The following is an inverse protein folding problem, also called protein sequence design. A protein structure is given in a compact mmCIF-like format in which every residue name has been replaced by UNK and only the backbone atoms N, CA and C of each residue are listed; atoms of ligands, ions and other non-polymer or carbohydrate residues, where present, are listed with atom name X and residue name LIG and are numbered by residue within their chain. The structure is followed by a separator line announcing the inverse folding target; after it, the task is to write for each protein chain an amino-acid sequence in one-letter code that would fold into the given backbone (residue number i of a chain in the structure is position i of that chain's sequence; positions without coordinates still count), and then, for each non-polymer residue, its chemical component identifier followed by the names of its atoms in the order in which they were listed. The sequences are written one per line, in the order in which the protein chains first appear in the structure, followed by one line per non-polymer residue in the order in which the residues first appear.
data_IF_806136106692
#
_entry.id   IF_806136106692
#
_cell.length_a   1.000
_cell.length_b   1.000
_cell.length_c   1.000
_cell.angle_alpha   90.00
_cell.angle_beta   90.00
_cell.angle_gamma   90.00
#
_symmetry.space_group_name_H-M   'P 1'
#
loop_
_entity.id
_entity.type
_entity.pdbx_description
1 polymer ?
#
# COMPACT_ATOMS: atom_id res chain seq x y z
N UNK A 1 17.11 20.09 -62.64
CA UNK A 1 17.38 18.71 -62.26
C UNK A 1 18.26 19.05 -61.19
N UNK A 2 18.14 18.53 -59.58
CA UNK A 2 18.17 18.94 -58.63
C UNK A 2 19.04 17.49 -57.93
N UNK A 3 19.89 17.15 -58.01
CA UNK A 3 20.29 16.29 -57.15
C UNK A 3 19.81 15.90 -55.70
N UNK A 4 19.48 14.47 -55.24
CA UNK A 4 18.84 14.58 -53.82
C UNK A 4 20.20 14.40 -53.04
N UNK A 5 20.07 15.69 -51.88
CA UNK A 5 21.14 15.57 -50.43
C UNK A 5 20.98 13.80 -49.62
N UNK A 6 22.14 13.21 -50.22
CA UNK A 6 22.25 12.00 -48.96
C UNK A 6 22.44 12.56 -48.09
N UNK A 7 21.41 12.65 -46.82
CA UNK A 7 21.58 13.06 -45.08
C UNK A 7 22.43 11.84 -44.86
N UNK A 8 23.49 12.06 -44.81
CA UNK A 8 24.58 10.57 -44.00
C UNK A 8 23.44 10.47 -42.66
N UNK A 9 23.46 9.17 -42.31
CA UNK A 9 23.24 8.86 -40.85
C UNK A 9 23.68 9.31 -39.97
N UNK A 10 22.95 10.16 -38.55
CA UNK A 10 23.38 10.75 -37.42
C UNK A 10 23.84 9.49 -36.84
N UNK A 11 25.52 9.81 -36.45
CA UNK A 11 26.02 8.44 -35.50
C UNK A 11 25.17 8.02 -33.89
N UNK A 12 24.57 7.30 -34.22
CA UNK A 12 23.53 6.52 -32.95
C UNK A 12 24.62 6.28 -31.84
N UNK A 13 24.84 7.42 -31.00
CA UNK A 13 26.06 7.46 -29.85
C UNK A 13 25.96 6.15 -28.77
N UNK A 14 27.29 5.61 -28.66
CA UNK A 14 26.92 4.18 -28.21
C UNK A 14 26.63 4.19 -26.62
N UNK A 15 26.27 5.80 -26.04
CA UNK A 15 25.66 5.94 -24.53
C UNK A 15 24.28 5.67 -24.30
N UNK A 16 23.48 5.71 -25.38
CA UNK A 16 22.00 5.11 -25.62
C UNK A 16 21.81 3.55 -24.95
N UNK A 17 22.55 3.04 -25.46
CA UNK A 17 22.17 1.58 -25.64
C UNK A 17 22.65 0.55 -24.35
N UNK A 18 24.16 0.87 -23.57
CA UNK A 18 24.33 0.61 -21.88
C UNK A 18 23.01 0.88 -21.38
N UNK A 19 22.48 1.89 -21.02
CA UNK A 19 21.08 2.18 -20.06
C UNK A 19 20.08 1.47 -20.28
N UNK A 20 19.62 1.50 -21.79
CA UNK A 20 19.02 0.58 -21.92
C UNK A 20 18.76 -1.20 -22.18
N UNK A 21 20.38 -1.48 -21.91
CA UNK A 21 20.96 -2.83 -21.57
C UNK A 21 20.83 -2.93 -20.22
N UNK A 22 21.01 -2.21 -19.36
CA UNK A 22 21.01 -2.25 -18.38
C UNK A 22 19.75 -2.10 -17.42
N UNK A 23 19.04 -1.00 -17.99
CA UNK A 23 17.44 -1.41 -17.96
C UNK A 23 17.07 -2.75 -17.87
N UNK A 24 17.10 -3.26 -19.27
CA UNK A 24 16.88 -4.48 -19.42
C UNK A 24 16.42 -6.03 -18.51
N UNK A 25 18.49 -5.80 -18.26
CA UNK A 25 18.68 -6.41 -17.00
C UNK A 25 18.11 -6.46 -15.78
N UNK A 26 18.44 -5.05 -15.24
CA UNK A 26 17.19 -4.82 -14.13
C UNK A 26 15.83 -5.45 -14.15
N UNK A 27 15.17 -5.18 -15.07
CA UNK A 27 14.05 -5.61 -15.13
C UNK A 27 13.67 -7.04 -15.22
N UNK A 28 14.61 -7.80 -16.15
CA UNK A 28 15.01 -9.78 -16.09
C UNK A 28 15.03 -9.96 -14.26
N UNK A 29 16.12 -9.11 -13.71
CA UNK A 29 15.90 -9.58 -12.21
C UNK A 29 15.03 -9.41 -11.20
N UNK A 30 14.76 -7.74 -11.10
CA UNK A 30 13.64 -7.33 -10.40
C UNK A 30 12.18 -8.04 -10.90
N UNK A 31 12.17 -9.00 -12.37
CA UNK A 31 11.10 -9.55 -12.45
C UNK A 31 10.61 -10.93 -11.83
N UNK A 32 12.34 -11.28 -11.24
CA UNK A 32 12.02 -12.69 -10.80
C UNK A 32 11.50 -13.21 -9.18
N UNK A 33 10.97 -13.46 -8.69
CA UNK A 33 10.69 -14.15 -7.24
C UNK A 33 11.65 -13.95 -6.69
N UNK A 34 12.79 -15.01 -7.31
CA UNK A 34 13.83 -14.87 -6.21
C UNK A 34 14.83 -13.37 -5.71
N UNK A 35 14.89 -12.98 -6.85
CA UNK A 35 15.49 -10.80 -7.17
C UNK A 35 14.32 -10.52 -6.04
N UNK A 36 13.47 -10.95 -6.22
CA UNK A 36 12.26 -9.80 -4.83
C UNK A 36 12.24 -10.50 -3.33
N UNK A 37 13.04 -11.63 -3.64
CA UNK A 37 13.18 -12.69 -2.18
C UNK A 37 14.49 -11.85 -1.49
N UNK A 38 15.75 -12.38 -2.44
CA UNK A 38 16.94 -11.24 -1.83
C UNK A 38 16.71 -10.14 -1.54
N UNK A 39 16.24 -9.37 -2.18
CA UNK A 39 15.94 -7.83 -1.84
C UNK A 39 15.41 -7.60 -0.38
N UNK A 40 14.19 -8.53 -0.38
CA UNK A 40 13.58 -8.39 1.06
C UNK A 40 14.68 -8.80 1.92
N UNK A 41 15.53 -10.05 2.19
CA UNK A 41 16.26 -10.47 2.61
C UNK A 41 17.39 -9.42 2.96
N UNK A 42 18.02 -8.80 1.85
CA UNK A 42 18.98 -7.67 1.95
C UNK A 42 18.59 -6.11 2.59
N UNK A 43 16.93 -5.98 2.65
CA UNK A 43 16.55 -4.86 2.95
C UNK A 43 16.13 -5.16 4.76
N UNK A 44 16.01 -5.92 5.24
CA UNK A 44 15.84 -6.84 6.75
C UNK A 44 16.70 -6.85 7.04
N UNK A 45 17.84 -7.33 6.73
CA UNK A 45 19.37 -7.28 7.32
C UNK A 45 19.82 -5.74 7.47
N UNK A 46 19.76 -5.01 6.75
CA UNK A 46 19.84 -3.40 6.63
C UNK A 46 19.15 -2.97 7.94
N UNK A 47 17.73 -2.84 7.60
CA UNK A 47 16.84 -2.59 8.47
C UNK A 47 17.26 -2.96 10.42
N UNK A 48 17.61 -4.64 10.60
CA UNK A 48 17.77 -5.07 11.46
C UNK A 48 19.20 -4.07 12.13
N UNK A 49 20.26 -3.35 11.05
CA UNK A 49 21.46 -3.38 11.29
C UNK A 49 20.94 -1.19 11.68
N UNK A 50 20.23 -1.43 10.88
CA UNK A 50 20.21 0.27 11.16
C UNK A 50 19.45 0.30 12.83
N UNK A 51 18.66 -0.74 12.93
CA UNK A 51 17.71 -0.32 14.31
C UNK A 51 18.25 -1.14 15.49
N UNK A 52 19.27 -1.92 15.50
CA UNK A 52 20.16 -2.44 16.60
C UNK A 52 21.59 -1.42 16.63
N UNK A 53 21.75 -1.30 15.41
CA UNK A 53 23.73 -1.11 15.54
C UNK A 53 24.29 -2.18 15.03
N UNK A 54 25.46 -2.23 14.87
CA UNK A 54 26.57 -3.20 14.06
C UNK A 54 27.10 -3.84 15.50
N UNK A 55 26.64 -3.60 16.99
CA UNK A 55 27.57 -4.24 17.62
C UNK A 55 27.15 -5.52 17.72
N UNK A 56 28.20 -6.69 18.11
CA UNK A 56 28.21 -8.31 18.32
C UNK A 56 27.27 -8.49 19.50
N UNK A 57 27.29 -7.63 20.60
CA UNK A 57 26.79 -7.90 21.67
C UNK A 57 25.00 -7.85 21.60
N UNK A 58 24.76 -6.75 20.21
CA UNK A 58 22.73 -7.23 19.99
C UNK A 58 22.53 -8.90 19.42
N UNK A 59 23.51 -9.28 18.78
CA UNK A 59 23.64 -11.00 18.34
C UNK A 59 23.22 -11.71 19.57
N UNK A 60 24.19 -11.10 20.91
CA UNK A 60 23.66 -12.20 21.99
C UNK A 60 22.24 -12.38 22.62
N UNK A 61 21.65 -11.01 22.52
CA UNK A 61 20.06 -11.06 22.73
C UNK A 61 19.53 -11.81 21.72
N UNK A 62 20.00 -12.32 20.49
CA UNK A 62 18.80 -13.15 20.09
C UNK A 62 18.81 -14.91 20.91
N UNK A 63 19.65 -15.01 22.06
CA UNK A 63 19.81 -16.48 22.73
C UNK A 63 18.72 -16.29 24.34
N UNK A 64 17.79 -14.98 24.18
CA UNK A 64 17.04 -14.55 25.27
C UNK A 64 15.49 -14.65 24.21
N UNK A 65 15.01 -16.07 24.82
CA UNK A 65 13.72 -16.88 23.92
C UNK A 65 12.66 -15.14 23.76
N UNK A 66 11.97 -14.73 25.10
CA UNK A 66 11.30 -13.43 24.64
C UNK A 66 11.79 -12.18 24.18
N UNK A 67 12.44 -11.62 24.23
CA UNK A 67 13.45 -10.83 24.02
C UNK A 67 13.67 -10.52 22.31
N UNK A 68 14.74 -11.65 22.06
CA UNK A 68 15.18 -12.21 20.69
C UNK A 68 14.12 -11.70 19.37
N UNK A 69 12.72 -12.72 19.66
CA UNK A 69 11.68 -12.54 18.88
C UNK A 69 11.10 -11.52 18.22
N UNK A 70 11.29 -11.05 19.53
CA UNK A 70 10.73 -8.84 19.39
C UNK A 70 11.91 -8.23 18.97
N UNK A 71 12.84 -8.30 18.50
CA UNK A 71 13.70 -8.11 17.79
C UNK A 71 14.28 -8.45 16.46
N UNK A 72 13.26 -9.51 16.43
CA UNK A 72 13.41 -10.07 14.49
C UNK A 72 12.39 -9.52 13.51
N UNK A 73 11.04 -9.29 14.76
CA UNK A 73 10.13 -8.61 14.01
C UNK A 73 10.14 -6.76 13.56
N UNK A 74 10.85 -6.46 14.03
CA UNK A 74 11.31 -4.33 14.38
C UNK A 74 11.57 -4.15 12.70
N UNK A 75 12.52 -5.18 12.37
CA UNK A 75 13.71 -4.94 11.04
C UNK A 75 12.01 -5.74 9.89
N UNK A 76 11.40 -6.00 9.87
CA UNK A 76 10.35 -6.80 9.19
C UNK A 76 9.27 -5.33 8.33
N UNK A 77 9.50 -4.69 9.51
CA UNK A 77 8.44 -3.92 8.86
C UNK A 77 9.09 -2.56 7.72
N UNK A 78 10.27 -2.54 7.99
CA UNK A 78 10.97 -1.17 6.80
C UNK A 78 11.42 -2.41 5.58
N UNK A 79 11.27 -3.51 5.73
CA UNK A 79 11.63 -4.60 4.54
C UNK A 79 10.45 -4.32 4.00
N UNK A 80 9.14 -4.89 4.74
CA UNK A 80 7.94 -4.25 3.89
C UNK A 80 7.51 -3.46 2.95
N UNK A 81 8.09 -1.75 3.90
CA UNK A 81 7.93 -0.67 3.09
C UNK A 81 8.86 -0.50 1.61
N UNK A 82 10.19 -1.24 1.75
CA UNK A 82 10.55 -1.44 0.36
C UNK A 82 10.15 -1.98 -0.77
N UNK A 83 9.42 -3.17 0.10
CA UNK A 83 8.97 -4.43 -0.77
C UNK A 83 7.55 -3.55 -2.11
N UNK A 84 6.77 -2.65 -0.68
CA UNK A 84 5.29 -2.11 -1.18
C UNK A 84 5.78 -1.14 -1.70
N UNK A 85 6.62 -0.35 -2.16
CA UNK A 85 7.39 1.06 -2.77
C UNK A 85 7.79 0.14 -4.19
N UNK A 86 8.44 -0.85 -4.25
CA UNK A 86 8.53 -1.06 -5.45
C UNK A 86 7.73 -2.03 -6.00
N UNK A 87 6.53 -2.74 -5.37
CA UNK A 87 5.81 -3.58 -6.18
C UNK A 87 4.68 -1.96 -6.72
N UNK A 88 4.26 -1.14 -5.65
CA UNK A 88 3.40 0.27 -6.30
C UNK A 88 4.70 0.72 -7.14
N UNK A 89 5.30 1.33 -7.43
CA UNK A 89 6.07 1.78 -8.46
C UNK A 89 6.16 1.03 -9.42
N UNK A 90 6.11 -0.57 -9.32
CA UNK A 90 5.87 -0.89 -10.74
C UNK A 90 4.92 -1.14 -11.21
N UNK A 91 3.58 -0.96 -10.39
CA UNK A 91 2.48 -0.58 -11.33
C UNK A 91 2.33 0.86 -11.99
N UNK A 92 2.89 1.82 -10.96
CA UNK A 92 3.02 3.18 -11.59
C UNK A 92 3.34 3.60 -12.82
N UNK A 93 4.89 2.64 -13.26
CA UNK A 93 5.64 2.81 -14.62
C UNK A 93 5.15 1.73 -15.71
N UNK A 94 4.03 1.24 -15.56
CA UNK A 94 3.32 -0.37 -16.62
C UNK A 94 3.10 1.01 -17.78
N UNK A 95 2.85 0.11 -18.74
CA UNK A 95 2.83 1.20 -20.26
C UNK A 95 1.34 2.26 -20.42
N UNK A 96 0.25 1.42 -19.52
CA UNK A 96 -0.99 2.22 -19.16
C UNK A 96 -0.74 2.56 -17.42
N UNK A 97 -0.02 4.07 -18.01
CA UNK A 97 -0.34 4.93 -17.05
C UNK A 97 -1.23 4.65 -15.57
N UNK A 98 -1.01 4.55 -14.52
CA UNK A 98 -2.87 4.94 -13.47
C UNK A 98 -2.23 6.25 -12.99
N UNK A 99 -1.30 6.99 -13.57
CA UNK A 99 -1.30 8.38 -13.22
C UNK A 99 -2.61 9.01 -14.42
N UNK A 100 -2.85 10.37 -13.88
CA UNK A 100 -4.15 10.68 -14.83
C UNK A 100 -3.57 11.87 -15.77
N UNK A 101 -4.18 11.49 -17.25
CA UNK A 101 -3.59 12.48 -18.17
C UNK A 101 -3.78 13.79 -17.95
N UNK A 102 -5.00 14.03 -17.68
CA UNK A 102 -5.83 15.45 -17.50
C UNK A 102 -4.95 16.49 -16.40
N UNK A 103 -4.76 17.59 -16.47
CA UNK A 103 -4.01 18.33 -15.22
C UNK A 103 -5.04 18.63 -14.07
N UNK A 104 -6.56 18.77 -14.38
CA UNK A 104 -7.36 18.92 -13.14
C UNK A 104 -7.35 17.39 -12.41
N UNK A 105 -7.50 16.40 -12.91
CA UNK A 105 -7.39 15.22 -12.16
C UNK A 105 -6.21 14.72 -11.62
N UNK A 106 -4.85 15.50 -12.13
CA UNK A 106 -3.77 15.05 -11.37
C UNK A 106 -3.53 16.54 -10.19
N UNK A 107 -4.50 17.30 -10.54
CA UNK A 107 -4.54 18.43 -8.82
C UNK A 107 -5.40 17.49 -8.27
N UNK A 108 -6.64 16.81 -8.51
CA UNK A 108 -7.46 16.24 -7.57
C UNK A 108 -6.87 14.94 -6.70
N UNK A 109 -5.92 14.89 -7.28
CA UNK A 109 -5.22 13.17 -6.69
C UNK A 109 -3.90 14.14 -5.31
N UNK A 110 -3.52 15.11 -6.37
CA UNK A 110 -2.61 15.68 -5.21
C UNK A 110 -3.43 16.17 -4.23
N UNK A 111 -4.17 16.77 -4.49
CA UNK A 111 -5.35 17.76 -3.35
C UNK A 111 -5.25 16.25 -2.33
N UNK A 112 -5.82 15.37 -3.00
CA UNK A 112 -6.33 14.21 -1.83
C UNK A 112 -5.36 13.50 -1.35
N UNK A 113 -4.20 13.59 -1.54
CA UNK A 113 -2.91 12.72 -1.16
C UNK A 113 -2.16 14.06 -0.05
N UNK A 114 -1.98 15.04 -0.53
CA UNK A 114 -1.53 16.06 0.62
C UNK A 114 -2.61 16.22 1.72
N UNK A 115 -4.16 16.04 1.76
CA UNK A 115 -4.89 16.35 2.97
C UNK A 115 -4.51 15.15 3.60
N UNK A 116 -4.12 13.60 2.69
CA UNK A 116 -4.15 12.59 3.59
C UNK A 116 -2.38 12.45 4.26
N UNK A 117 -1.60 13.10 3.71
CA UNK A 117 -0.52 13.92 3.84
C UNK A 117 -0.26 14.09 5.75
N UNK A 118 -1.55 15.03 5.47
CA UNK A 118 -1.47 15.95 6.78
C UNK A 118 -2.30 15.44 7.89
N UNK A 119 -3.34 14.37 7.62
CA UNK A 119 -4.27 13.83 8.44
C UNK A 119 -2.84 12.45 8.94
N UNK A 120 -1.99 11.80 8.32
CA UNK A 120 -1.30 10.55 8.90
C UNK A 120 -0.32 12.10 9.17
N UNK A 121 0.02 12.95 9.35
CA UNK A 121 1.72 13.86 9.54
C UNK A 121 0.95 14.16 10.68
N UNK A 122 -0.34 14.43 11.32
CA UNK A 122 -0.58 15.17 12.28
C UNK A 122 -0.29 14.50 13.82
N UNK A 123 -0.66 13.35 14.13
CA UNK A 123 -0.73 12.36 15.28
C UNK A 123 0.93 12.42 15.77
N UNK A 124 1.92 12.67 14.58
CA UNK A 124 3.50 12.49 14.42
C UNK A 124 3.97 14.16 15.16
N UNK A 125 3.49 14.60 14.31
CA UNK A 125 3.56 16.16 14.83
C UNK A 125 3.06 16.72 16.21
N UNK A 126 2.22 16.12 16.42
CA UNK A 126 1.48 16.63 17.79
C UNK A 126 2.57 15.36 18.87
N UNK A 127 3.07 14.28 18.44
CA UNK A 127 3.49 13.49 19.15
C UNK A 127 5.19 14.10 19.53
N UNK A 128 5.49 14.73 18.45
CA UNK A 128 6.79 15.29 18.61
C UNK A 128 6.73 16.67 19.39
N UNK A 129 5.63 17.33 19.38
CA UNK A 129 5.54 18.31 20.22
C UNK A 129 5.43 18.24 21.66
N UNK A 130 4.52 16.90 21.86
CA UNK A 130 4.22 16.81 22.89
C UNK A 130 5.56 15.54 23.83
N UNK A 131 6.70 15.85 23.08
CA UNK A 131 7.56 14.43 23.15
C UNK A 131 8.52 15.31 24.57
N UNK A 132 9.02 16.36 25.01
CA UNK A 132 9.38 17.00 25.88
C UNK A 132 9.25 17.15 27.05
N UNK A 133 7.72 17.33 26.79
CA UNK A 133 6.77 17.11 28.20
C UNK A 133 6.41 15.89 28.67
N UNK A 134 6.81 14.77 28.26
CA UNK A 134 6.24 13.67 28.45
C UNK A 134 7.60 13.07 29.79
N UNK A 135 6.87 12.58 30.72
CA UNK A 135 7.87 12.46 32.36
C UNK A 135 8.65 11.34 31.51
N UNK A 136 8.15 10.18 31.11
CA UNK A 136 8.70 8.87 30.84
C UNK A 136 10.04 9.43 29.95
N UNK A 137 10.00 10.36 29.13
CA UNK A 137 11.51 10.93 28.54
C UNK A 137 12.28 11.61 29.34
N UNK A 138 11.58 12.20 30.02
CA UNK A 138 12.91 12.66 30.85
C UNK A 138 14.08 12.09 31.21
N UNK A 139 13.25 10.98 32.35
CA UNK A 139 13.64 9.69 32.65
C UNK A 139 14.59 8.90 32.25
N UNK A 140 14.42 9.24 30.52
CA UNK A 140 15.23 7.96 30.13
C UNK A 140 16.25 8.87 29.00
N UNK A 141 17.00 9.95 29.53
CA UNK A 141 17.58 11.07 28.59
C UNK A 141 18.65 10.40 28.93
N UNK A 142 19.39 9.22 28.16
CA UNK A 142 20.89 8.91 28.05
C UNK A 142 21.48 9.13 26.51
N UNK A 143 22.53 8.73 26.36
CA UNK A 143 22.98 9.49 25.30
C UNK A 143 22.49 7.90 24.03
N UNK A 144 22.48 7.04 24.64
CA UNK A 144 22.18 5.78 23.59
C UNK A 144 20.53 6.07 23.19
N UNK A 145 19.70 6.83 24.07
CA UNK A 145 18.25 6.58 24.08
C UNK A 145 18.30 8.55 22.55
N UNK A 146 19.17 9.03 22.68
CA UNK A 146 19.00 10.23 21.45
C UNK A 146 19.65 9.41 20.12
N UNK A 147 20.27 8.71 20.19
CA UNK A 147 20.75 8.08 18.79
C UNK A 147 19.54 6.78 18.29
N UNK A 148 19.01 6.33 19.58
CA UNK A 148 17.69 5.13 18.99
C UNK A 148 16.46 6.51 18.62
N UNK A 149 16.49 8.07 18.89
CA UNK A 149 15.00 8.65 18.88
C UNK A 149 15.62 9.12 17.40
N UNK A 150 16.48 9.47 17.26
CA UNK A 150 17.35 9.46 15.23
C UNK A 150 16.31 8.70 14.50
N UNK A 151 17.05 7.53 14.91
CA UNK A 151 16.62 5.87 14.30
C UNK A 151 14.81 5.74 14.27
N UNK A 152 14.18 6.09 15.05
CA UNK A 152 12.60 6.12 15.06
C UNK A 152 12.06 6.91 14.21
N UNK A 153 12.59 7.91 14.40
CA UNK A 153 12.41 9.81 13.39
C UNK A 153 12.59 9.25 11.86
N UNK A 154 13.38 8.85 11.59
CA UNK A 154 14.38 8.48 10.08
C UNK A 154 12.72 7.33 9.50
N UNK A 155 13.02 5.94 10.63
CA UNK A 155 11.90 5.10 10.27
C UNK A 155 10.37 5.70 10.30
N UNK A 156 9.57 6.40 11.10
CA UNK A 156 8.61 7.42 11.03
C UNK A 156 8.64 7.92 9.55
N UNK A 157 9.62 8.61 9.23
CA UNK A 157 9.23 9.70 7.92
C UNK A 157 9.13 8.23 6.56
N UNK A 158 10.03 7.50 6.43
CA UNK A 158 10.24 6.51 5.55
C UNK A 158 8.44 6.04 5.78
N UNK A 159 8.08 5.74 6.77
CA UNK A 159 6.92 5.06 6.91
C UNK A 159 5.99 5.60 6.49
N UNK A 160 5.67 7.31 6.81
CA UNK A 160 5.04 8.52 6.03
C UNK A 160 5.26 8.27 4.71
N UNK A 161 6.31 8.17 4.08
CA UNK A 161 6.25 8.67 2.62
C UNK A 161 5.83 7.39 1.76
N UNK A 162 6.16 6.08 2.68
CA UNK A 162 5.46 4.97 2.06
C UNK A 162 3.69 5.04 1.86
N UNK A 163 3.54 5.34 2.96
CA UNK A 163 2.06 5.44 3.16
C UNK A 163 1.09 6.58 2.20
N UNK A 164 1.83 7.69 2.25
CA UNK A 164 1.52 8.55 0.82
C UNK A 164 1.74 7.94 -0.66
N UNK A 165 2.59 7.56 -0.67
CA UNK A 165 2.61 6.47 -1.84
C UNK A 165 1.83 5.64 -2.27
N UNK A 166 1.23 5.03 -1.22
CA UNK A 166 -0.20 4.05 -1.51
C UNK A 166 -1.54 4.44 -1.61
N UNK A 167 -1.49 6.07 -0.58
CA UNK A 167 -2.64 6.90 -0.36
C UNK A 167 -2.86 7.27 -2.02
N UNK A 168 -2.05 8.18 -2.83
CA UNK A 168 -1.45 8.10 -3.91
C UNK A 168 -1.63 7.18 -4.93
N UNK A 169 -1.34 5.49 -4.80
CA UNK A 169 -2.03 4.27 -5.61
C UNK A 169 -3.53 4.06 -5.62
N UNK A 170 -4.00 4.45 -4.57
CA UNK A 170 -5.35 4.41 -4.63
C UNK A 170 -6.25 5.13 -4.91
N UNK A 171 -5.87 6.79 -4.71
CA UNK A 171 -6.68 7.75 -5.67
C UNK A 171 -6.29 8.03 -6.85
N UNK A 172 -5.19 7.51 -7.24
CA UNK A 172 -4.97 7.06 -8.82
C UNK A 172 -6.10 6.52 -9.31
N UNK A 173 -6.12 4.75 -8.92
CA UNK A 173 -7.22 4.45 -9.41
C UNK A 173 -8.14 4.84 -9.13
N UNK A 174 -9.04 5.41 -8.26
CA UNK A 174 -10.19 5.98 -8.38
C UNK A 174 -10.84 7.30 -9.13
N UNK A 175 -9.43 8.04 -9.48
CA UNK A 175 -10.21 8.84 -10.61
C UNK A 175 -10.00 7.95 -12.05
N UNK A 176 -9.54 6.93 -11.87
CA UNK A 176 -8.85 6.44 -13.45
C UNK A 176 -10.84 5.57 -13.46
N UNK A 177 -11.45 4.93 -12.36
CA UNK A 177 -12.92 4.59 -12.17
C UNK A 177 -13.73 6.18 -12.31
N UNK A 178 -13.75 6.99 -11.67
CA UNK A 178 -14.66 8.34 -12.65
C UNK A 178 -14.20 8.22 -13.91
N UNK A 179 -13.34 8.34 -14.56
CA UNK A 179 -13.18 8.39 -16.09
C UNK A 179 -13.91 7.29 -17.21
N UNK A 180 -13.87 6.28 -16.53
CA UNK A 180 -15.00 5.35 -16.90
C UNK A 180 -16.37 5.97 -16.58
N UNK A 181 -16.56 6.02 -15.34
CA UNK A 181 -17.81 6.48 -15.04
C UNK A 181 -18.50 7.89 -16.08
N UNK A 182 -17.69 8.79 -16.44
CA UNK A 182 -17.77 9.85 -17.05
C UNK A 182 -17.57 10.11 -18.81
N UNK A 183 -17.78 8.80 -19.18
CA UNK A 183 -17.05 8.74 -20.90
C UNK A 183 -18.95 8.29 -21.15
N UNK A 184 -19.17 9.52 -22.18
CA UNK A 184 -20.81 9.70 -22.35
C UNK A 184 -20.83 8.58 -23.34
N UNK A 185 -22.21 7.82 -23.33
CA UNK A 185 -22.32 7.51 -24.45
C UNK A 185 -22.22 7.71 -25.94
N UNK A 186 -21.78 7.81 -26.65
CA UNK A 186 -21.36 8.31 -27.96
C UNK A 186 -23.08 8.39 -28.19
N UNK A 187 -23.87 9.43 -28.46
CA UNK A 187 -24.64 9.62 -28.76
C UNK A 187 -24.76 9.61 -30.48
N UNK A 188 -25.61 8.12 -30.44
CA UNK A 188 -26.13 8.16 -31.90
C UNK A 188 -25.32 6.80 -32.49
N UNK A 189 -24.05 6.82 -32.34
CA UNK A 189 -23.20 5.56 -33.16
C UNK A 189 -23.23 4.36 -31.79
N UNK A 190 -23.73 3.19 -32.38
CA UNK A 190 -23.48 1.98 -32.02
C UNK A 190 -22.25 1.75 -31.42
N UNK A 191 -22.48 1.34 -29.83
CA UNK A 191 -21.32 0.85 -29.02
C UNK A 191 -20.77 -0.05 -29.55
N UNK A 192 -19.57 0.13 -30.63
CA UNK A 192 -18.99 -1.06 -31.13
C UNK A 192 -18.77 -2.17 -30.17
N UNK A 193 -18.56 -3.48 -30.57
CA UNK A 193 -18.29 -4.65 -29.48
C UNK A 193 -16.87 -4.32 -28.75
N UNK A 194 -15.92 -3.75 -29.61
CA UNK A 194 -15.00 -3.51 -28.53
C UNK A 194 -14.47 -2.72 -28.06
N UNK A 195 -15.77 -2.15 -28.01
CA UNK A 195 -15.31 -0.38 -26.98
C UNK A 195 -15.73 -1.12 -25.52
N UNK A 196 -16.75 -1.67 -25.61
CA UNK A 196 -17.18 -2.63 -23.97
C UNK A 196 -16.25 -3.23 -23.41
N UNK A 197 -15.53 -4.45 -24.45
CA UNK A 197 -15.16 -5.30 -24.36
C UNK A 197 -13.67 -4.40 -23.27
N UNK A 198 -13.25 -3.31 -23.66
CA UNK A 198 -11.76 -2.68 -23.41
C UNK A 198 -12.23 -1.86 -22.28
N UNK A 199 -13.96 -1.26 -21.70
CA UNK A 199 -13.78 -0.79 -21.15
C UNK A 199 -14.11 -1.72 -19.81
N UNK A 200 -14.35 -3.14 -20.22
CA UNK A 200 -14.79 -4.20 -18.74
C UNK A 200 -13.04 -4.82 -18.37
N UNK A 201 -12.33 -4.76 -19.62
CA UNK A 201 -11.08 -5.02 -19.39
C UNK A 201 -10.05 -4.28 -18.46
N UNK A 202 -10.13 -2.71 -18.97
CA UNK A 202 -9.84 -1.72 -17.93
C UNK A 202 -10.61 -1.67 -16.41
N UNK A 203 -11.41 -1.95 -16.63
CA UNK A 203 -12.74 -2.06 -15.07
C UNK A 203 -11.81 -3.31 -14.14
N UNK A 204 -11.54 -4.23 -14.72
CA UNK A 204 -11.42 -5.48 -14.08
C UNK A 204 -9.42 -5.21 -13.92
N UNK A 205 -9.02 -4.41 -14.49
CA UNK A 205 -7.74 -4.17 -14.38
C UNK A 205 -6.92 -3.28 -12.59
N UNK A 206 -8.28 -1.91 -13.08
CA UNK A 206 -8.42 -1.22 -11.87
C UNK A 206 -8.64 -1.54 -11.08
N UNK A 207 -9.82 -2.63 -10.64
CA UNK A 207 -10.13 -3.33 -9.00
C UNK A 207 -9.30 -4.15 -8.94
N UNK A 208 -8.19 -4.97 -9.67
CA UNK A 208 -7.35 -6.04 -9.42
C UNK A 208 -6.17 -5.13 -8.92
N UNK A 209 -5.42 -3.61 -9.72
CA UNK A 209 -4.75 -3.11 -9.16
C UNK A 209 -5.00 -2.47 -7.31
N UNK A 210 -6.50 -1.98 -7.33
CA UNK A 210 -7.37 -1.70 -5.91
C UNK A 210 -6.69 -2.72 -5.09
N UNK A 211 -7.40 -3.65 -4.96
CA UNK A 211 -7.32 -4.93 -3.77
C UNK A 211 -5.64 -4.98 -3.73
N UNK A 212 -4.30 -5.46 -4.69
CA UNK A 212 -3.56 -5.17 -4.51
C UNK A 212 -2.77 -3.71 -3.72
N UNK A 213 -3.24 -2.89 -3.94
CA UNK A 213 -2.64 -2.11 -3.36
C UNK A 213 -3.48 -1.52 -1.75
N UNK A 214 -4.50 -2.36 -1.45
CA UNK A 214 -5.69 -2.56 -0.49
C UNK A 214 -4.65 -3.61 0.31
N UNK A 215 -4.26 -4.44 0.17
CA UNK A 215 -3.64 -5.61 0.80
C UNK A 215 -2.40 -5.16 1.09
N UNK A 216 -1.72 -4.59 -0.17
CA UNK A 216 -0.13 -3.82 0.91
C UNK A 216 -0.59 -3.15 2.16
N UNK A 217 -1.48 -2.10 1.92
CA UNK A 217 -1.73 -1.30 3.14
C UNK A 217 -2.20 -2.49 4.52
N UNK A 218 -3.07 -2.98 3.93
CA UNK A 218 -3.45 -3.90 5.27
C UNK A 218 -2.47 -4.40 5.76
N UNK A 219 -1.50 -5.18 5.33
CA UNK A 219 0.14 -5.51 5.68
C UNK A 219 0.82 -4.48 6.39
N UNK A 220 1.08 -3.52 5.89
CA UNK A 220 1.57 -2.49 6.66
C UNK A 220 1.36 -1.83 7.56
N UNK A 221 -0.25 -1.78 7.84
CA UNK A 221 -0.75 -0.88 9.11
C UNK A 221 -1.07 -2.09 9.96
N UNK A 222 -0.99 -3.26 9.97
CA UNK A 222 -1.14 -4.29 10.39
C UNK A 222 0.20 -4.76 10.85
N UNK A 223 1.44 -4.62 10.31
CA UNK A 223 2.63 -4.82 10.75
C UNK A 223 3.23 -3.78 11.77
N UNK A 224 2.69 -2.48 11.43
CA UNK A 224 3.14 -1.38 12.56
C UNK A 224 2.38 -1.28 13.20
N UNK A 225 1.01 -1.63 13.82
CA UNK A 225 0.59 -1.72 14.64
C UNK A 225 1.33 -2.58 15.85
N UNK A 226 1.64 -3.74 15.20
CA UNK A 226 2.42 -5.15 15.48
C UNK A 226 3.50 -4.59 16.29
N UNK A 227 4.05 -3.91 15.50
CA UNK A 227 5.67 -3.35 15.62
C UNK A 227 6.23 -2.14 16.69
N UNK A 228 4.59 -1.35 17.18
CA UNK A 228 4.54 -0.35 18.13
C UNK A 228 4.23 -1.41 19.72
N UNK A 229 3.43 -2.37 19.34
CA UNK A 229 3.41 -3.39 20.36
C UNK A 229 4.27 -3.97 20.99
N UNK A 230 5.18 -4.40 20.14
CA UNK A 230 6.49 -5.31 20.43
C UNK A 230 7.40 -4.08 20.79
N UNK A 231 7.43 -2.96 20.54
CA UNK A 231 8.10 -2.04 21.04
C UNK A 231 7.85 -1.57 21.80
N UNK A 232 6.62 -1.20 22.89
CA UNK A 232 6.12 -1.21 24.14
C UNK A 232 6.61 -2.44 24.98
N UNK A 233 6.55 -3.12 24.64
CA UNK A 233 6.99 -4.71 25.15
C UNK A 233 8.38 -4.81 25.62
N UNK A 234 9.43 -4.50 24.66
CA UNK A 234 10.90 -4.33 25.20
C UNK A 234 10.88 -2.88 25.91
N UNK A 235 10.25 -1.54 25.86
CA UNK A 235 10.58 -0.74 26.67
C UNK A 235 10.26 -1.36 28.25
N UNK A 236 9.01 -1.68 28.08
CA UNK A 236 8.37 -2.01 29.61
C UNK A 236 9.52 -3.56 29.89
N UNK A 237 9.90 -4.54 29.25
CA UNK A 237 10.86 -5.33 29.90
C UNK A 237 12.27 -4.53 30.00
N UNK A 238 12.50 -3.48 29.64
CA UNK A 238 13.73 -2.70 29.77
C UNK A 238 13.72 -1.50 31.36
N UNK A 239 12.41 -1.55 31.62
CA UNK A 239 12.48 -0.73 32.71
C UNK A 239 10.50 -0.95 33.97
N UNK A 240 11.20 -2.34 34.44
CA UNK A 240 10.19 -3.34 34.95
C UNK A 240 9.63 -3.08 36.40
N UNK A 241 10.67 -1.94 36.71
CA UNK A 241 10.03 -1.44 37.78
C UNK A 241 8.66 -0.08 37.54
N UNK A 242 8.57 0.28 36.36
CA UNK A 242 7.83 1.50 36.16
C UNK A 242 6.91 1.09 34.70
N UNK A 243 5.79 0.39 35.21
CA UNK A 243 5.35 -0.75 33.75
C UNK A 243 4.12 0.61 33.18
N UNK A 244 3.85 2.02 34.40
CA UNK A 244 3.17 2.63 34.34
C UNK A 244 3.38 3.96 32.78
N UNK A 245 4.75 3.62 32.78
CA UNK A 245 5.44 4.92 31.73
C UNK A 245 4.98 4.27 29.92
N UNK A 246 4.42 3.05 29.71
CA UNK A 246 4.12 2.76 28.62
C UNK A 246 2.49 1.79 28.40
N UNK A 247 1.78 3.19 29.12
CA UNK A 247 0.65 2.47 29.09
C UNK A 247 0.02 1.56 27.48
N UNK A 248 -1.06 0.49 27.22
CA UNK A 248 -1.36 -0.29 26.61
C UNK A 248 -2.58 0.75 24.87
N UNK A 249 -3.10 1.82 26.08
CA UNK A 249 -4.16 2.60 25.31
C UNK A 249 -4.03 3.42 24.49
N UNK A 250 -2.43 4.41 24.25
CA UNK A 250 -2.02 4.87 22.79
C UNK A 250 -1.90 3.84 22.05
N UNK A 251 -1.14 3.01 22.42
CA UNK A 251 -1.14 1.86 20.95
C UNK A 251 -2.58 1.29 20.24
N UNK A 252 -3.11 1.05 21.28
CA UNK A 252 -4.83 0.55 20.85
C UNK A 252 -5.33 2.02 19.96
N UNK A 253 -5.21 3.27 20.36
CA UNK A 253 -6.05 4.49 20.20
C UNK A 253 -5.33 4.82 18.54
N UNK A 254 -3.91 4.30 18.16
CA UNK A 254 -3.25 4.55 17.12
C UNK A 254 -3.99 3.32 16.17
N UNK A 255 -4.05 2.40 16.32
CA UNK A 255 -4.38 0.95 16.07
C UNK A 255 -5.86 1.89 15.37
N UNK A 256 -7.03 2.07 16.01
CA UNK A 256 -8.38 2.86 15.54
C UNK A 256 -8.26 3.61 15.01
N UNK A 257 -7.28 4.87 15.29
CA UNK A 257 -7.51 5.68 14.48
C UNK A 257 -6.62 5.32 12.85
N UNK A 258 -5.71 4.46 12.64
CA UNK A 258 -5.28 4.31 11.29
C UNK A 258 -6.37 3.29 10.81
N UNK A 259 -7.30 2.53 11.10
CA UNK A 259 -8.01 1.72 10.29
C UNK A 259 -9.30 2.44 10.14
N UNK A 260 -9.22 3.73 11.07
CA UNK A 260 -10.63 4.24 10.49
C UNK A 260 -10.70 5.58 9.40
N UNK A 261 -8.78 5.92 9.75
CA UNK A 261 -8.86 6.56 8.35
C UNK A 261 -8.66 5.89 7.16
N UNK A 262 -7.82 4.58 7.52
CA UNK A 262 -8.21 3.86 5.94
C UNK A 262 -9.44 3.25 5.60
N UNK A 263 -10.58 3.12 6.32
CA UNK A 263 -11.57 3.46 5.98
C UNK A 263 -12.18 4.70 5.14
N UNK A 264 -12.00 5.79 5.93
CA UNK A 264 -12.30 6.97 5.21
C UNK A 264 -12.15 6.90 3.82
N UNK A 265 -10.83 6.45 3.56
CA UNK A 265 -9.90 6.28 2.34
C UNK A 265 -10.48 5.18 1.25
N UNK A 266 -11.03 4.25 2.15
CA UNK A 266 -11.58 2.93 0.85
C UNK A 266 -13.01 3.27 0.94
N UNK A 267 -14.29 3.63 1.76
CA UNK A 267 -15.30 3.30 1.47
C UNK A 267 -15.75 4.78 0.16
N UNK A 268 -15.36 6.01 -0.40
CA UNK A 268 -15.25 6.14 -0.97
C UNK A 268 -15.14 5.32 -2.99
N UNK A 269 -13.75 5.44 -2.96
CA UNK A 269 -13.00 4.22 -3.63
C UNK A 269 -13.97 3.03 -3.84
N UNK A 270 -14.69 2.35 -3.13
CA UNK A 270 -14.98 0.87 -3.59
C UNK A 270 -16.44 1.39 -3.96
N UNK A 271 -17.56 2.61 -3.44
CA UNK A 271 -18.44 3.02 -4.03
C UNK A 271 -18.04 3.25 -5.49
N UNK A 272 -17.35 4.11 -5.55
CA UNK A 272 -16.58 4.48 -7.34
C UNK A 272 -16.83 3.01 -8.19
N UNK A 273 -15.84 2.39 -7.19
CA UNK A 273 -15.64 0.74 -8.14
C UNK A 273 -17.61 0.02 -8.21
N UNK A 274 -18.33 0.28 -7.54
CA UNK A 274 -19.41 -0.97 -7.44
C UNK A 274 -20.22 0.10 -8.48
N UNK A 275 -20.09 1.70 -8.12
CA UNK A 275 -21.10 2.27 -9.48
C UNK A 275 -20.89 1.97 -11.00
N UNK A 276 -19.31 2.03 -10.94
CA UNK A 276 -19.08 1.54 -11.99
C UNK A 276 -19.32 0.26 -12.58
N UNK A 277 -18.62 -0.15 -11.80
CA UNK A 277 -19.12 -2.01 -12.76
C UNK A 277 -20.60 -1.98 -12.86
N UNK A 278 -21.77 -1.52 -11.88
CA UNK A 278 -23.20 -1.87 -12.19
C UNK A 278 -22.67 -0.82 -13.61
N UNK A 279 -23.10 -0.02 -13.55
CA UNK A 279 -23.22 0.32 -14.84
C UNK A 279 -22.74 -0.27 -16.36
N UNK A 280 -21.55 -0.85 -15.77
CA UNK A 280 -21.12 -1.66 -17.10
C UNK A 280 -21.69 -3.14 -17.27
N UNK A 281 -22.26 -3.69 -16.19
CA UNK A 281 -22.74 -4.49 -15.71
C UNK A 281 -24.20 -5.04 -16.56
N UNK A 282 -25.05 -3.65 -16.58
CA UNK A 282 -25.88 -2.70 -17.37
C UNK A 282 -26.01 -2.46 -19.13
N UNK A 283 -24.60 -2.21 -19.16
CA UNK A 283 -24.27 -1.92 -20.77
C UNK A 283 -23.75 -3.37 -21.40
N UNK A 284 -22.90 -4.34 -20.46
CA UNK A 284 -23.40 -6.01 -21.09
C UNK A 284 -24.65 -6.33 -21.28
N UNK A 285 -25.41 -6.08 -20.51
CA UNK A 285 -26.59 -7.33 -20.07
C UNK A 285 -27.69 -6.17 -21.77
N UNK A 286 -27.89 -5.26 -21.81
CA UNK A 286 -28.20 -4.37 -23.10
C UNK A 286 -27.52 -4.83 -24.21
N UNK A 287 -26.27 -5.37 -24.54
CA UNK A 287 -25.71 -5.68 -25.81
C UNK A 287 -25.84 -7.55 -26.05
N UNK A 288 -26.17 -8.02 -24.76
CA UNK A 288 -26.10 -9.85 -25.24
C UNK A 288 -27.95 -9.95 -25.26
N UNK A 289 -28.46 -9.12 -24.79
CA UNK A 289 -30.22 -9.37 -25.23
C UNK A 289 -31.04 -9.13 -26.02
N UNK A 290 -30.67 -7.52 -26.29
CA UNK A 290 -30.87 -6.41 -26.89
C UNK A 290 -32.19 -6.05 -26.09
N UNK A 291 -33.13 -4.90 -26.75
CA UNK A 291 -33.89 -4.47 -25.76
C UNK A 291 -35.23 -4.95 -25.93
N UNK A 292 -35.84 -6.00 -26.18
CA UNK A 292 -36.61 -6.52 -25.79
C UNK A 292 -36.75 -8.12 -25.05
N UNK A 293 -35.67 -8.68 -24.55
CA UNK A 293 -35.63 -9.88 -23.77
C UNK A 293 -36.43 -9.58 -22.57
N UNK A 294 -36.98 -10.81 -22.50
CA UNK A 294 -38.11 -11.08 -21.14
C UNK A 294 -37.09 -10.75 -19.90
N UNK A 295 -37.71 -10.53 -18.91
CA UNK A 295 -37.64 -9.93 -17.76
C UNK A 295 -36.42 -11.34 -16.90
N UNK A 296 -37.24 -12.41 -16.94
CA UNK A 296 -36.29 -13.77 -16.34
C UNK A 296 -34.78 -13.62 -16.71
N UNK A 297 -34.45 -13.66 -18.50
CA UNK A 297 -33.63 -13.30 -19.14
C UNK A 297 -32.49 -12.53 -18.68
N UNK A 298 -33.11 -11.35 -18.59
CA UNK A 298 -32.44 -10.03 -17.96
C UNK A 298 -31.75 -10.01 -16.95
N UNK A 299 -32.68 -10.34 -15.98
CA UNK A 299 -32.14 -10.64 -14.73
C UNK A 299 -31.18 -11.95 -14.74
N UNK A 300 -31.05 -13.24 -15.16
CA UNK A 300 -30.12 -13.71 -15.19
C UNK A 300 -29.14 -13.51 -15.82
N UNK A 301 -28.89 -12.79 -16.62
CA UNK A 301 -27.65 -12.44 -16.98
C UNK A 301 -27.48 -10.81 -16.65
N UNK A 302 -27.90 -10.41 -15.91
CA UNK A 302 -27.29 -8.88 -15.17
C UNK A 302 -26.56 -9.70 -13.84
N UNK A 303 -27.16 -11.10 -12.95
CA UNK A 303 -26.67 -11.63 -12.31
C UNK A 303 -25.40 -12.03 -12.63
N UNK A 304 -25.14 -13.14 -14.15
CA UNK A 304 -24.08 -13.19 -14.87
C UNK A 304 -23.02 -12.04 -15.32
N UNK A 305 -23.22 -10.97 -15.42
CA UNK A 305 -22.36 -9.76 -15.64
C UNK A 305 -21.95 -9.37 -14.33
N UNK A 306 -22.73 -9.07 -13.29
CA UNK A 306 -22.23 -8.61 -11.68
C UNK A 306 -21.76 -9.92 -11.71
N UNK A 307 -21.42 -11.51 -11.37
CA UNK A 307 -20.76 -12.09 -11.14
C UNK A 307 -19.15 -11.96 -11.89
N UNK A 308 -19.04 -11.85 -12.89
CA UNK A 308 -18.33 -11.59 -13.98
C UNK A 308 -17.23 -10.61 -13.62
N UNK A 309 -18.30 -9.45 -13.51
CA UNK A 309 -17.44 -8.04 -12.98
C UNK A 309 -16.84 -8.29 -11.83
N UNK A 310 -17.48 -9.41 -10.66
CA UNK A 310 -17.22 -9.48 -9.31
C UNK A 310 -17.76 -8.68 -8.30
N UNK A 311 -18.92 -8.07 -8.83
CA UNK A 311 -19.78 -7.19 -7.93
C UNK A 311 -20.40 -7.56 -6.54
N UNK A 312 -19.98 -8.94 -6.52
CA UNK A 312 -21.16 -9.67 -5.55
C UNK A 312 -20.07 -10.22 -4.52
N UNK A 313 -19.24 -10.02 -4.82
CA UNK A 313 -18.04 -10.03 -3.15
C UNK A 313 -18.16 -8.70 -2.12
N UNK A 314 -18.77 -9.15 -1.28
CA UNK A 314 -19.15 -8.17 -0.19
C UNK A 314 -18.05 -7.08 0.45
N UNK A 315 -18.26 -6.18 0.62
CA UNK A 315 -17.10 -5.37 1.33
C UNK A 315 -16.52 -5.99 2.71
N UNK A 316 -17.21 -5.95 3.18
CA UNK A 316 -16.72 -7.01 4.55
C UNK A 316 -16.34 -8.45 4.50
N UNK A 317 -16.66 -9.12 3.03
CA UNK A 317 -16.16 -10.65 3.01
C UNK A 317 -15.12 -10.36 2.63
N UNK A 318 -14.13 -9.09 1.14
CA UNK A 318 -13.01 -8.90 1.13
C UNK A 318 -12.13 -8.13 2.56
N UNK A 319 -12.39 -7.30 3.29
CA UNK A 319 -11.89 -7.22 4.48
C UNK A 319 -12.06 -8.46 5.25
N UNK A 320 -12.63 -9.06 5.69
CA UNK A 320 -12.82 -10.37 6.43
C UNK A 320 -12.07 -11.52 6.37
N UNK A 321 -11.17 -11.53 4.89
CA UNK A 321 -10.70 -12.46 4.35
C UNK A 321 -9.19 -11.79 4.31
N UNK A 322 -8.85 -10.51 4.71
CA UNK A 322 -8.14 -9.70 4.62
C UNK A 322 -7.55 -9.68 6.28
N UNK A 323 -8.54 -10.07 6.84
CA UNK A 323 -8.46 -9.97 8.23
C UNK A 323 -8.50 -11.26 8.96
N UNK A 324 -8.58 -12.62 8.32
CA UNK A 324 -8.75 -14.15 8.06
C UNK A 324 -7.48 -14.00 8.28
N UNK A 325 -6.75 -13.65 7.20
CA UNK A 325 -4.99 -13.98 7.13
C UNK A 325 -4.69 -12.94 7.88
N UNK A 326 -4.89 -12.11 8.75
CA UNK A 326 -3.85 -11.69 9.40
C UNK A 326 -4.09 -12.19 11.01
N UNK A 327 -5.38 -13.13 11.37
CA UNK A 327 -5.80 -13.45 12.21
C UNK A 327 -5.55 -14.55 13.48
N UNK A 328 -4.45 -15.73 12.41
CA UNK A 328 -3.05 -16.44 12.89
C UNK A 328 -2.18 -15.31 13.90
N UNK A 329 -1.63 -14.43 13.23
CA UNK A 329 -1.02 -13.31 13.89
C UNK A 329 -0.78 -12.52 14.75
N UNK A 330 -2.09 -12.17 14.66
CA UNK A 330 -2.92 -11.40 15.51
C UNK A 330 -3.36 -12.35 16.61
N UNK A 331 -3.84 -13.67 16.57
CA UNK A 331 -4.10 -14.55 17.74
C UNK A 331 -2.59 -15.13 18.13
N UNK A 332 -1.70 -15.38 17.09
CA UNK A 332 -0.40 -15.55 17.82
C UNK A 332 0.04 -14.78 18.44
N UNK A 333 0.09 -13.07 18.70
CA UNK A 333 0.39 -11.83 19.13
C UNK A 333 -0.19 -11.44 20.28
N UNK A 334 -1.48 -11.83 19.99
CA UNK A 334 -2.42 -12.09 21.58
C UNK A 334 -2.12 -12.88 22.42
N UNK A 335 -1.72 -14.31 22.13
CA UNK A 335 -1.19 -15.00 23.16
C UNK A 335 0.36 -14.74 23.95
N UNK A 336 1.30 -13.64 22.90
CA UNK A 336 2.40 -13.50 23.29
C UNK A 336 2.52 -12.16 24.32
N UNK A 337 1.43 -11.26 23.72
CA UNK A 337 0.89 -9.91 24.51
C UNK A 337 -0.17 -10.01 25.40
N UNK A 338 -0.92 -11.38 25.92
CA UNK A 338 -1.80 -11.42 27.03
C UNK A 338 -1.25 -12.83 28.35
N UNK A 339 0.02 -13.26 27.83
CA UNK A 339 0.59 -13.73 28.55
C UNK A 339 0.31 -13.28 29.70
N UNK A 340 0.45 -13.84 30.83
CA UNK A 340 0.70 -13.79 32.06
C UNK A 340 2.00 -14.24 32.62
N UNK A 341 3.21 -13.20 32.53
CA UNK A 341 3.99 -14.70 32.43
C UNK A 341 5.69 -13.93 32.16
N UNK A 342 5.44 -12.68 32.30
CA UNK A 342 7.17 -12.01 32.37
C UNK A 342 6.74 -10.62 33.00
#
# INVERSE_FOLDING_TARGET
MSQPREEAPAPRGPRQSVWRDAGAALSLVFGSPLAFFILTAVAFMAAYFFQLGPSLQNLAFLGSRPVGLWHIFLPIQPALWLVTSLLVWGELRKPDPLWPDTRREQMAVVLCTSVTLAMIGLPFVAQFISWPEMPSLATLNTPSMSAFRTRLLILSLIGIAVAVLQALSVFCVHVQLLRLSSAPPARGTVCEAGDLDEDVRRYLKLRARLRLFLSLVAVNVGTSVLSLGILRNLLNAAHPARPELFPAAPVVGYSVYLTGLLANGYLPVRKTLVDVGEALAERLVRQSLGAQAPWKARFEEQQAARTYLGLRESAFQELQQGISVLAPLLGGLSSLLLSPGG
#
